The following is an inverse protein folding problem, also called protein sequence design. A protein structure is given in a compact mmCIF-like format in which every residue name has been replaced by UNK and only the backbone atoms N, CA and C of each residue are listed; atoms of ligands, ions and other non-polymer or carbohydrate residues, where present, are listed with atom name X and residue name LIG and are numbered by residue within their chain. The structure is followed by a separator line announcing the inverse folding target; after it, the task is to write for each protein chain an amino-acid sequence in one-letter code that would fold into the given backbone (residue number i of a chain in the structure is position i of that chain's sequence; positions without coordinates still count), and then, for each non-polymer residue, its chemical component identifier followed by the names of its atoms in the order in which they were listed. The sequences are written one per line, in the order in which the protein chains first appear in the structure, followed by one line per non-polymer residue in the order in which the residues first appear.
data_IF_936176176463
#
_entry.id   IF_936176176463
#
_cell.length_a   1.000
_cell.length_b   1.000
_cell.length_c   1.000
_cell.angle_alpha   90.00
_cell.angle_beta   90.00
_cell.angle_gamma   90.00
#
_symmetry.space_group_name_H-M   'P 1'
#
loop_
_entity.id
_entity.type
_entity.pdbx_description
1 polymer ?
#
# COMPACT_ATOMS: atom_id res chain seq x y z
N UNK A 1 -28.57 -22.56 21.54
CA UNK A 1 -27.27 -23.07 21.16
C UNK A 1 -27.13 -24.07 20.33
N UNK A 2 -27.71 -25.36 20.03
CA UNK A 2 -27.21 -26.10 19.23
C UNK A 2 -27.19 -25.67 17.36
N UNK A 3 -28.11 -25.39 16.89
CA UNK A 3 -28.04 -24.81 15.68
C UNK A 3 -26.88 -23.44 15.20
N UNK A 4 -26.68 -22.58 16.12
CA UNK A 4 -25.76 -21.61 16.40
C UNK A 4 -24.42 -22.72 16.14
N UNK A 5 -24.05 -23.24 17.44
CA UNK A 5 -23.18 -23.96 16.65
C UNK A 5 -22.67 -25.24 15.73
N UNK A 6 -24.38 -25.38 14.89
CA UNK A 6 -23.89 -25.91 13.72
C UNK A 6 -23.94 -25.17 12.57
N UNK A 7 -24.26 -24.21 12.78
CA UNK A 7 -24.11 -22.91 11.88
C UNK A 7 -22.70 -22.48 11.86
N UNK A 8 -22.00 -22.78 12.65
CA UNK A 8 -20.97 -21.97 12.65
C UNK A 8 -19.64 -22.66 12.91
N UNK A 9 -20.13 -24.47 12.81
CA UNK A 9 -19.26 -25.59 12.13
C UNK A 9 -19.50 -25.51 10.64
N UNK A 10 -20.56 -25.03 9.96
CA UNK A 10 -20.58 -25.14 8.82
C UNK A 10 -20.09 -24.30 7.74
N UNK A 11 -20.17 -22.73 8.29
CA UNK A 11 -19.56 -21.65 7.83
C UNK A 11 -17.99 -21.68 8.26
N UNK A 12 -17.92 -21.89 9.08
CA UNK A 12 -16.09 -21.18 9.99
C UNK A 12 -15.25 -21.57 8.82
N UNK A 13 -15.06 -22.91 8.47
CA UNK A 13 -14.31 -23.47 7.03
C UNK A 13 -14.36 -22.51 6.14
N UNK A 14 -15.44 -22.40 5.76
CA UNK A 14 -15.63 -21.40 4.56
C UNK A 14 -15.26 -19.94 4.62
N UNK A 15 -15.66 -19.36 5.57
CA UNK A 15 -15.39 -17.86 6.11
C UNK A 15 -14.47 -17.61 6.52
N UNK A 16 -13.21 -18.20 7.14
CA UNK A 16 -11.87 -18.70 7.34
C UNK A 16 -11.53 -18.43 5.59
N UNK A 17 -11.75 -19.61 4.70
CA UNK A 17 -11.24 -19.56 3.63
C UNK A 17 -11.59 -18.10 2.75
N UNK A 18 -12.79 -17.53 2.99
CA UNK A 18 -12.59 -16.56 2.17
C UNK A 18 -12.56 -15.38 2.93
N UNK A 19 -11.71 -14.99 3.78
CA UNK A 19 -11.26 -14.10 4.65
C UNK A 19 -9.59 -13.93 4.31
N UNK A 20 -9.31 -15.00 4.45
CA UNK A 20 -7.94 -14.85 3.86
C UNK A 20 -7.56 -14.83 2.53
N UNK A 21 -9.14 -15.68 1.17
CA UNK A 21 -8.52 -15.19 0.16
C UNK A 21 -8.64 -13.83 -0.13
N UNK A 22 -9.42 -12.79 0.22
CA UNK A 22 -9.96 -11.83 0.32
C UNK A 22 -8.73 -10.81 0.67
N UNK A 23 -7.93 -10.99 2.06
CA UNK A 23 -6.87 -10.41 2.22
C UNK A 23 -5.64 -10.51 1.11
N UNK A 24 -5.10 -11.99 0.59
CA UNK A 24 -4.43 -12.10 -0.27
C UNK A 24 -4.56 -11.55 -1.96
N UNK A 25 -6.40 -11.24 -2.10
CA UNK A 25 -6.55 -10.65 -3.28
C UNK A 25 -6.05 -8.62 -2.84
N UNK A 26 -5.60 -8.10 -1.58
CA UNK A 26 -5.51 -7.38 -1.11
C UNK A 26 -6.99 -6.13 -0.93
N UNK A 27 -7.87 -6.89 -0.20
CA UNK A 27 -8.53 -6.24 0.25
C UNK A 27 -8.01 -6.36 2.04
N UNK A 28 -8.65 -5.45 2.93
CA UNK A 28 -7.42 -4.75 4.37
C UNK A 28 -8.69 -5.33 5.19
N UNK A 29 -8.91 -7.13 5.06
CA UNK A 29 -9.23 -7.54 6.05
C UNK A 29 -8.61 -8.22 6.95
N UNK A 30 -8.34 -8.17 8.65
CA UNK A 30 -7.30 -8.99 9.13
C UNK A 30 -7.62 -10.25 9.60
N UNK A 31 -6.93 -11.08 8.56
CA UNK A 31 -6.64 -12.12 8.34
C UNK A 31 -6.22 -13.25 9.42
N UNK A 32 -5.23 -12.32 10.46
CA UNK A 32 -4.90 -12.38 11.81
C UNK A 32 -5.75 -13.16 12.60
N UNK A 33 -7.16 -12.06 12.46
CA UNK A 33 -7.99 -11.64 14.12
C UNK A 33 -8.83 -13.54 13.51
N UNK A 34 -9.15 -13.30 12.23
CA UNK A 34 -9.66 -14.24 11.95
C UNK A 34 -8.84 -15.92 12.00
N UNK A 35 -7.85 -15.93 12.24
CA UNK A 35 -7.57 -17.00 12.47
C UNK A 35 -7.28 -17.55 13.95
N UNK A 36 -6.63 -16.41 14.75
CA UNK A 36 -7.03 -16.30 16.16
C UNK A 36 -8.72 -16.71 16.26
N UNK A 37 -9.50 -16.28 16.36
CA UNK A 37 -10.89 -16.87 16.16
C UNK A 37 -10.83 -18.64 15.96
N UNK A 38 -10.75 -18.81 15.06
CA UNK A 38 -10.62 -20.09 14.75
C UNK A 38 -10.04 -21.38 15.39
N UNK A 39 -8.71 -20.45 15.92
CA UNK A 39 -7.58 -21.46 16.92
C UNK A 39 -8.64 -21.49 18.10
N UNK A 40 -9.53 -20.75 18.49
CA UNK A 40 -10.36 -20.22 19.94
C UNK A 40 -11.48 -21.32 19.75
N UNK A 41 -12.03 -21.52 18.23
CA UNK A 41 -13.19 -22.33 18.26
C UNK A 41 -12.93 -23.86 18.56
N UNK A 42 -11.08 -24.27 17.75
CA UNK A 42 -10.89 -25.41 17.29
C UNK A 42 -10.67 -25.83 19.38
N UNK A 43 -10.11 -25.00 19.72
CA UNK A 43 -9.73 -24.98 21.68
C UNK A 43 -11.44 -25.71 22.52
N UNK A 44 -12.71 -24.76 21.56
CA UNK A 44 -13.99 -25.04 22.07
C UNK A 44 -14.50 -26.74 21.23
N UNK A 45 -13.58 -27.11 20.71
CA UNK A 45 -14.18 -28.48 20.18
C UNK A 45 -15.09 -28.68 18.73
N UNK A 46 -15.35 -26.79 18.59
CA UNK A 46 -16.49 -27.07 17.48
C UNK A 46 -15.74 -26.61 15.59
N UNK A 47 -14.78 -26.65 16.10
CA UNK A 47 -14.16 -26.80 14.41
C UNK A 47 -12.69 -27.52 14.64
N UNK A 48 -12.75 -28.33 13.29
CA UNK A 48 -11.38 -29.02 13.42
C UNK A 48 -10.43 -28.72 13.04
N UNK A 49 -9.16 -28.54 13.87
CA UNK A 49 -7.87 -28.00 13.49
C UNK A 49 -7.17 -28.42 12.09
N UNK A 50 -7.47 -29.81 11.45
CA UNK A 50 -7.22 -29.77 9.92
C UNK A 50 -8.00 -29.32 8.84
N UNK A 51 -9.54 -28.79 9.01
CA UNK A 51 -10.47 -27.95 8.03
C UNK A 51 -9.91 -27.01 8.34
N UNK A 52 -9.80 -26.40 9.50
CA UNK A 52 -9.52 -25.26 9.58
C UNK A 52 -7.67 -24.50 9.03
N UNK A 53 -7.00 -25.33 9.01
CA UNK A 53 -6.08 -25.39 8.68
C UNK A 53 -5.66 -25.00 7.06
N UNK A 54 -6.54 -26.17 6.47
CA UNK A 54 -6.66 -26.95 5.33
C UNK A 54 -7.36 -25.78 4.41
N UNK A 55 -8.41 -25.60 5.00
CA UNK A 55 -9.48 -24.27 4.20
C UNK A 55 -8.17 -22.98 4.05
N UNK A 56 -7.66 -22.35 5.50
CA UNK A 56 -6.63 -21.21 5.33
C UNK A 56 -5.37 -21.50 4.42
N UNK A 57 -4.64 -22.52 4.09
CA UNK A 57 -4.02 -22.83 3.53
C UNK A 57 -4.57 -22.33 1.63
N UNK A 58 -5.47 -22.91 1.18
CA UNK A 58 -6.00 -22.96 0.04
C UNK A 58 -6.54 -21.73 -0.69
N UNK A 59 -7.23 -20.97 0.73
CA UNK A 59 -7.32 -19.49 0.93
C UNK A 59 -6.27 -18.60 0.41
N UNK A 60 -5.21 -19.14 1.05
CA UNK A 60 -3.95 -18.24 0.72
C UNK A 60 -2.98 -18.82 -0.38
N UNK A 61 -2.92 -19.83 -0.60
CA UNK A 61 -2.36 -20.02 -1.55
C UNK A 61 -2.97 -19.82 -3.37
N UNK A 62 -4.32 -19.72 -2.92
CA UNK A 62 -4.99 -19.47 -4.35
C UNK A 62 -4.74 -17.86 -4.77
N UNK A 63 -4.85 -17.16 -4.01
CA UNK A 63 -4.33 -15.60 -3.98
C UNK A 63 -3.35 -15.32 -4.32
N UNK A 64 -2.49 -15.97 -3.33
CA UNK A 64 -1.04 -15.85 -3.55
C UNK A 64 -0.63 -16.30 -5.26
N UNK A 65 -1.42 -17.40 -5.28
CA UNK A 65 -0.89 -17.94 -7.18
C UNK A 65 -1.12 -17.17 -8.08
N UNK A 66 -2.53 -16.45 -7.65
CA UNK A 66 -3.27 -15.63 -8.80
C UNK A 66 -2.13 -14.16 -8.85
N UNK A 67 -1.81 -13.92 -7.61
CA UNK A 67 -1.20 -12.23 -7.57
C UNK A 67 0.84 -12.63 -8.19
N UNK A 68 1.05 -14.60 -7.85
CA UNK A 68 2.24 -14.95 -8.37
C UNK A 68 2.23 -14.12 -10.14
N UNK A 69 1.61 -14.97 -10.16
CA UNK A 69 1.27 -15.13 -11.92
C UNK A 69 1.24 -13.53 -12.96
N UNK A 70 -0.12 -13.08 -12.18
CA UNK A 70 -0.48 -11.69 -12.23
C UNK A 70 1.17 -10.91 -12.41
N UNK A 71 1.83 -10.57 -11.57
CA UNK A 71 2.93 -10.22 -10.98
C UNK A 71 4.24 -10.64 -12.04
N UNK A 72 4.16 -12.22 -12.75
CA UNK A 72 4.98 -12.88 -13.48
C UNK A 72 4.24 -12.41 -14.91
N UNK A 73 3.25 -11.83 -15.62
CA UNK A 73 2.56 -11.62 -16.57
C UNK A 73 3.15 -9.75 -16.94
N UNK A 74 2.81 -9.12 -15.49
CA UNK A 74 2.67 -7.62 -15.90
C UNK A 74 4.12 -6.83 -15.73
N UNK A 75 5.16 -7.97 -15.18
CA UNK A 75 6.48 -7.28 -14.57
C UNK A 75 6.40 -6.41 -13.93
N UNK A 76 7.41 -4.88 -13.90
CA UNK A 76 7.65 -4.07 -13.32
C UNK A 76 6.19 -2.79 -13.72
N UNK A 77 5.56 -3.57 -14.67
CA UNK A 77 4.32 -2.46 -14.37
C UNK A 77 3.05 -2.08 -13.50
N UNK A 78 2.88 -3.53 -13.00
CA UNK A 78 2.15 -4.00 -11.59
C UNK A 78 2.46 -3.09 -10.77
N UNK A 79 4.01 -3.63 -10.54
CA UNK A 79 4.86 -2.84 -9.10
C UNK A 79 4.72 -1.13 -9.16
N UNK A 80 4.97 -0.73 -10.38
CA UNK A 80 4.94 0.82 -10.78
C UNK A 80 3.21 1.32 -10.25
N UNK A 81 2.26 0.40 -10.38
CA UNK A 81 0.32 1.07 -10.39
C UNK A 81 0.66 0.55 -8.65
N UNK A 82 1.42 -0.49 -7.77
CA UNK A 82 0.88 -0.98 -6.53
C UNK A 82 1.93 0.18 -5.87
N UNK A 83 3.19 0.39 -6.11
CA UNK A 83 3.89 2.02 -6.00
C UNK A 83 3.58 3.08 -5.77
N UNK A 84 2.30 3.44 -7.19
CA UNK A 84 1.47 4.65 -6.90
C UNK A 84 0.34 4.99 -6.06
N UNK A 85 0.19 3.87 -5.20
CA UNK A 85 -0.49 3.57 -4.45
C UNK A 85 -0.22 3.65 -3.02
N UNK A 86 1.19 3.42 -3.19
CA UNK A 86 1.81 3.77 -1.71
C UNK A 86 2.62 5.14 -1.70
N UNK A 87 2.85 5.54 -0.12
CA UNK A 87 3.07 6.93 -0.12
C UNK A 87 4.80 7.55 -0.87
N UNK A 88 5.38 6.73 -1.21
CA UNK A 88 6.50 6.69 -1.64
C UNK A 88 7.08 6.11 -2.63
N UNK A 89 6.80 5.84 -4.22
CA UNK A 89 6.73 5.34 -5.25
C UNK A 89 7.99 4.91 -6.02
N UNK A 90 9.17 5.88 -5.59
CA UNK A 90 10.46 5.68 -6.26
C UNK A 90 11.64 4.95 -4.84
N UNK A 91 11.54 5.21 -3.67
CA UNK A 91 11.99 4.32 -2.92
C UNK A 91 11.50 2.93 -3.07
N UNK A 92 9.92 2.83 -2.88
CA UNK A 92 9.26 1.45 -2.91
C UNK A 92 9.82 0.10 -3.65
N UNK A 93 10.68 0.96 -5.37
CA UNK A 93 10.48 -0.22 -6.22
C UNK A 93 12.12 -0.55 -5.90
N UNK A 94 12.91 0.41 -5.92
CA UNK A 94 14.15 0.27 -5.79
C UNK A 94 14.49 -0.74 -4.41
N UNK A 95 14.29 -0.29 -3.40
CA UNK A 95 14.17 -0.99 -2.01
C UNK A 95 13.72 -1.86 -1.81
N UNK A 96 12.64 -2.40 -2.29
CA UNK A 96 11.87 -3.99 -1.85
C UNK A 96 12.75 -4.25 -3.26
N UNK A 97 12.89 -4.31 -4.59
CA UNK A 97 13.76 -5.02 -5.41
C UNK A 97 15.14 -5.58 -4.84
N UNK A 98 15.76 -4.48 -4.43
CA UNK A 98 17.41 -5.32 -4.31
C UNK A 98 17.39 -5.93 -2.69
N UNK A 99 16.35 -6.07 -1.63
CA UNK A 99 15.90 -6.35 -0.34
C UNK A 99 15.54 -7.81 -0.75
N UNK A 100 14.51 -8.15 -1.84
CA UNK A 100 14.14 -8.99 -2.34
C UNK A 100 15.45 -9.88 -3.02
N UNK A 101 16.35 -9.56 -3.53
CA UNK A 101 17.17 -9.67 -4.14
C UNK A 101 18.28 -10.42 -3.78
N UNK A 102 18.82 -9.96 -2.24
CA UNK A 102 19.61 -10.55 -1.31
C UNK A 102 18.89 -11.60 -0.54
N UNK A 103 17.57 -11.04 -0.25
CA UNK A 103 16.95 -11.99 0.95
C UNK A 103 15.43 -12.23 0.53
N UNK A 104 15.40 -12.50 -1.08
CA UNK A 104 13.62 -13.05 -0.91
C UNK A 104 13.25 -14.03 -0.79
N UNK A 105 14.03 -15.10 -0.74
CA UNK A 105 13.68 -16.92 0.26
C UNK A 105 13.46 -16.74 1.20
N UNK A 106 13.82 -15.65 2.36
CA UNK A 106 13.38 -15.50 3.85
C UNK A 106 12.46 -14.47 3.61
N UNK A 107 12.27 -13.54 2.91
CA UNK A 107 11.18 -12.71 2.89
C UNK A 107 9.78 -13.28 2.76
N UNK A 108 9.69 -14.32 1.57
CA UNK A 108 8.54 -14.60 1.23
C UNK A 108 8.20 -15.67 2.49
N UNK A 109 8.71 -15.91 3.44
CA UNK A 109 8.68 -17.09 4.73
C UNK A 109 8.42 -16.26 5.70
N UNK A 110 8.64 -14.81 5.85
CA UNK A 110 7.98 -13.99 6.81
C UNK A 110 7.51 -12.74 6.61
N UNK A 111 6.64 -12.77 5.35
CA UNK A 111 6.16 -12.05 4.53
C UNK A 111 4.69 -11.41 4.90
N UNK A 112 4.15 -12.90 5.58
CA UNK A 112 2.50 -12.54 5.78
C UNK A 112 2.68 -12.25 7.05
N UNK A 113 3.20 -12.03 8.21
CA UNK A 113 3.25 -11.27 9.46
C UNK A 113 3.49 -9.91 8.88
N UNK A 114 3.87 -8.99 7.59
CA UNK A 114 4.45 -7.66 7.50
C UNK A 114 3.07 -7.39 6.68
N UNK A 115 2.19 -6.43 7.92
CA UNK A 115 0.94 -5.95 6.61
C UNK A 115 1.73 -5.03 5.33
N UNK A 116 1.44 -5.35 4.03
CA UNK A 116 2.19 -4.42 2.74
C UNK A 116 2.84 -5.26 2.44
N UNK A 117 3.65 -5.80 3.26
CA UNK A 117 4.65 -6.92 2.39
C UNK A 117 3.83 -8.35 2.13
N UNK A 118 2.86 -8.08 2.93
CA UNK A 118 2.21 -9.86 2.90
C UNK A 118 2.02 -9.27 1.03
N UNK A 119 0.79 -8.62 0.76
CA UNK A 119 0.32 -8.04 -0.45
C UNK A 119 1.28 -7.70 -1.82
N UNK A 120 2.69 -7.90 -1.25
CA UNK A 120 3.93 -6.92 -2.50
C UNK A 120 4.55 -9.07 -2.26
N UNK A 121 4.75 -9.42 -1.71
CA UNK A 121 6.01 -10.45 -1.75
C UNK A 121 5.45 -11.38 -3.18
N UNK A 122 4.45 -12.02 -2.97
CA UNK A 122 4.15 -12.94 -4.23
C UNK A 122 3.82 -12.22 -5.61
N UNK A 123 3.61 -11.19 -6.13
CA UNK A 123 3.34 -10.19 -6.96
C UNK A 123 4.71 -10.05 -7.62
N UNK A 124 5.81 -9.70 -6.47
CA UNK A 124 7.37 -9.09 -7.05
C UNK A 124 8.19 -10.45 -7.14
N UNK A 125 8.01 -11.81 -6.24
CA UNK A 125 8.47 -13.54 -6.70
C UNK A 125 8.14 -13.04 -8.11
N UNK A 126 6.70 -13.46 -8.62
CA UNK A 126 5.89 -13.60 -9.77
C UNK A 126 7.19 -12.18 -11.23
N UNK A 127 7.18 -11.23 -10.84
CA UNK A 127 8.11 -10.16 -11.86
C UNK A 127 9.34 -10.61 -11.94
N UNK A 128 10.01 -10.80 -10.84
CA UNK A 128 11.23 -11.19 -10.93
C UNK A 128 11.51 -12.65 -11.13
N UNK A 129 10.45 -13.46 -11.94
CA UNK A 129 10.97 -14.69 -12.69
C UNK A 129 11.26 -15.77 -12.15
N UNK A 130 11.28 -15.62 -10.43
CA UNK A 130 11.44 -16.69 -9.94
C UNK A 130 10.04 -18.26 -10.33
N UNK A 131 11.09 -19.01 -10.32
CA UNK A 131 10.37 -20.59 -10.61
C UNK A 131 10.25 -20.81 -10.03
N UNK A 132 8.42 -21.26 -10.47
CA UNK A 132 7.05 -21.41 -10.01
C UNK A 132 7.63 -22.25 -8.42
N UNK A 133 7.47 -23.60 -8.67
CA UNK A 133 7.85 -24.53 -7.75
C UNK A 133 8.71 -24.38 -6.90
N UNK A 134 10.04 -22.80 -6.50
CA UNK A 134 10.30 -22.40 -5.26
C UNK A 134 9.47 -21.45 -4.80
N UNK A 135 8.71 -20.78 -5.35
CA UNK A 135 7.78 -19.61 -4.93
C UNK A 135 6.60 -20.58 -4.19
N UNK A 136 6.14 -21.64 -4.77
CA UNK A 136 5.32 -22.37 -4.03
C UNK A 136 5.74 -23.31 -2.92
N UNK A 137 6.95 -23.82 -2.33
CA UNK A 137 7.23 -23.90 -1.70
C UNK A 137 7.66 -23.23 -0.48
N UNK A 138 8.18 -22.01 -0.44
CA UNK A 138 8.52 -21.02 0.18
C UNK A 138 7.11 -20.38 0.63
N UNK A 139 6.26 -20.22 -0.49
CA UNK A 139 4.91 -19.31 -0.05
C UNK A 139 4.29 -20.71 1.14
N UNK A 140 3.82 -21.93 1.06
CA UNK A 140 3.45 -22.50 1.15
C UNK A 140 3.88 -22.46 3.15
N UNK A 141 5.67 -22.80 3.27
CA UNK A 141 6.41 -22.99 4.10
C UNK A 141 5.67 -21.45 5.04
N UNK A 142 5.20 -20.51 4.35
CA UNK A 142 5.20 -18.98 5.40
C UNK A 142 3.79 -18.88 5.48
N UNK A 143 2.75 -19.43 4.60
CA UNK A 143 1.85 -19.69 5.24
C UNK A 143 0.91 -20.76 6.26
N UNK A 144 1.83 -21.57 6.01
CA UNK A 144 1.42 -23.10 6.81
C UNK A 144 2.37 -22.16 8.62
N UNK A 145 3.69 -21.58 8.47
CA UNK A 145 3.84 -20.69 9.42
C UNK A 145 3.21 -20.30 10.43
N UNK A 146 2.36 -19.39 9.34
CA UNK A 146 1.76 -17.82 10.05
C UNK A 146 0.13 -18.35 10.48
N UNK A 147 -0.40 -19.68 9.38
CA UNK A 147 -1.58 -20.17 9.82
C UNK A 147 -1.46 -20.91 11.34
N UNK A 148 -0.24 -21.65 11.44
CA UNK A 148 -0.30 -22.24 12.65
C UNK A 148 0.39 -21.67 13.75
N UNK A 149 1.23 -20.63 13.87
CA UNK A 149 0.94 -19.24 14.70
C UNK A 149 -0.26 -18.86 15.47
N UNK A 150 -0.82 -18.30 14.11
CA UNK A 150 -2.30 -17.26 15.19
C UNK A 150 -2.84 -17.99 15.21
N UNK A 151 -3.30 -19.66 14.55
CA UNK A 151 -4.48 -20.64 15.31
C UNK A 151 -3.75 -21.28 16.23
N UNK A 152 -2.34 -21.33 16.87
CA UNK A 152 -1.94 -21.33 18.15
C UNK A 152 -2.43 -20.49 19.27
N UNK A 153 -1.49 -19.15 18.98
CA UNK A 153 -2.46 -18.08 19.82
C UNK A 153 -3.79 -18.04 20.29
N UNK A 154 -4.74 -18.05 19.03
CA UNK A 154 -6.08 -18.53 19.49
C UNK A 154 -6.53 -19.20 20.53
N UNK A 155 -5.60 -20.55 20.27
CA UNK A 155 -5.92 -22.20 21.16
C UNK A 155 -5.57 -21.83 22.83
N UNK A 156 -4.37 -21.34 22.22
CA UNK A 156 -3.80 -20.99 23.99
C UNK A 156 -4.83 -19.63 25.04
N UNK A 157 -4.36 -19.08 24.01
CA UNK A 157 -5.43 -17.77 24.73
C UNK A 157 -6.74 -17.56 24.66
N UNK A 158 -7.80 -19.11 24.64
CA UNK A 158 -9.02 -19.29 24.58
C UNK A 158 -9.76 -19.19 26.18
N UNK A 159 -9.22 -19.04 27.10
CA UNK A 159 -9.51 -18.58 28.20
C UNK A 159 -9.92 -17.36 28.77
N UNK A 160 -8.55 -16.93 28.30
CA UNK A 160 -8.37 -15.10 27.99
C UNK A 160 -9.74 -14.46 27.41
N UNK A 161 -9.50 -15.14 26.01
CA UNK A 161 -11.01 -14.81 25.20
C UNK A 161 -11.98 -15.05 25.64
N UNK A 162 -12.31 -15.94 26.16
CA UNK A 162 -13.49 -16.28 27.01
C UNK A 162 -13.76 -15.50 27.90
N UNK A 163 -12.96 -15.34 28.36
CA UNK A 163 -13.26 -13.71 29.88
C UNK A 163 -13.24 -12.86 29.14
N UNK A 164 -12.23 -12.59 27.72
CA UNK A 164 -12.92 -11.22 27.43
C UNK A 164 -14.34 -10.60 26.35
N UNK A 165 -14.42 -12.11 25.96
CA UNK A 165 -15.56 -11.67 24.91
C UNK A 165 -16.92 -11.60 25.30
N UNK A 166 -16.83 -12.04 26.63
CA UNK A 166 -18.25 -11.34 27.69
C UNK A 166 -17.86 -9.73 27.68
N UNK A 167 -16.71 -9.55 27.60
CA UNK A 167 -16.76 -7.35 27.38
C UNK A 167 -16.40 -7.04 26.20
N UNK A 168 -16.31 -8.46 25.48
CA UNK A 168 -15.89 -7.86 23.69
C UNK A 168 -17.62 -7.85 23.17
N UNK A 169 -17.90 -8.56 23.61
CA UNK A 169 -20.18 -8.30 22.98
C UNK A 169 -19.92 -6.57 23.20
N UNK A 170 -19.68 -6.20 24.69
CA UNK A 170 -19.91 -4.58 24.82
C UNK A 170 -19.24 -3.67 23.63
N UNK A 171 -18.04 -4.23 23.81
CA UNK A 171 -16.68 -3.65 23.00
C UNK A 171 -16.73 -3.49 21.28
N UNK A 172 -17.60 -4.65 21.16
CA UNK A 172 -17.52 -5.09 19.67
C UNK A 172 -18.24 -3.78 19.07
N UNK A 173 -19.32 -3.67 18.99
CA UNK A 173 -19.93 -2.46 18.54
C UNK A 173 -18.89 -0.59 18.77
N UNK A 174 -18.16 -0.75 19.97
CA UNK A 174 -16.80 0.07 19.68
C UNK A 174 -15.46 0.29 19.37
N UNK A 175 -15.39 -1.45 18.57
CA UNK A 175 -14.73 -1.66 17.57
C UNK A 175 -14.58 -1.41 16.12
N UNK A 176 -16.70 -1.46 15.69
CA UNK A 176 -16.81 -1.77 14.30
C UNK A 176 -17.07 0.02 14.24
N UNK A 177 -17.24 0.20 15.19
CA UNK A 177 -17.61 2.02 14.88
C UNK A 177 -16.38 2.57 15.19
N UNK A 178 -15.44 2.21 15.88
CA UNK A 178 -13.88 2.84 15.99
C UNK A 178 -12.83 2.27 14.23
N UNK A 179 -13.77 1.51 13.90
CA UNK A 179 -12.58 0.90 12.51
C UNK A 179 -13.32 2.01 11.34
N UNK A 180 -14.76 1.86 11.63
CA UNK A 180 -15.98 2.59 10.76
C UNK A 180 -15.49 3.93 10.65
N UNK A 181 -15.10 4.77 11.82
CA UNK A 181 -14.49 6.32 12.09
C UNK A 181 -12.95 6.44 11.52
N UNK A 182 -12.35 5.59 11.27
CA UNK A 182 -11.24 5.36 11.51
C UNK A 182 -10.98 5.69 9.92
N UNK A 183 -11.76 4.60 8.79
CA UNK A 183 -12.23 4.47 7.60
C UNK A 183 -12.88 6.45 6.84
N UNK A 184 -13.81 6.17 7.84
CA UNK A 184 -14.01 7.36 7.08
C UNK A 184 -13.14 8.79 7.49
N UNK A 185 -12.36 9.07 8.55
CA UNK A 185 -11.11 9.83 9.20
C UNK A 185 -10.73 9.88 8.00
N UNK A 186 -9.90 8.69 7.40
CA UNK A 186 -8.89 8.33 6.31
C UNK A 186 -9.90 8.76 4.91
N UNK A 187 -10.84 8.73 4.54
CA UNK A 187 -11.49 8.81 3.32
C UNK A 187 -11.94 10.62 3.17
N UNK A 188 -12.27 11.04 4.26
CA UNK A 188 -12.00 12.71 4.49
C UNK A 188 -11.02 13.38 4.23
N UNK A 189 -9.81 12.83 4.83
CA UNK A 189 -8.90 13.19 4.42
C UNK A 189 -8.27 13.03 3.56
N UNK A 190 -8.55 11.77 2.27
CA UNK A 190 -8.12 11.64 1.11
C UNK A 190 -8.68 12.72 0.36
N UNK A 191 -10.02 13.16 0.70
CA UNK A 191 -11.21 14.06 0.19
C UNK A 191 -11.05 15.26 0.10
N UNK A 192 -10.21 15.56 0.96
CA UNK A 192 -9.82 17.34 1.67
C UNK A 192 -8.11 16.77 0.99
N UNK A 193 -7.43 16.06 0.86
CA UNK A 193 -6.05 16.40 0.24
C UNK A 193 -6.56 16.46 -1.61
N UNK A 194 -7.13 15.73 -2.16
CA UNK A 194 -8.03 15.70 -3.38
C UNK A 194 -8.61 17.25 -3.69
N UNK A 195 -9.72 17.86 -2.90
CA UNK A 195 -9.76 19.41 -2.80
C UNK A 195 -8.44 20.10 -3.24
N UNK A 196 -8.09 20.48 -2.01
CA UNK A 196 -6.86 21.37 -2.19
C UNK A 196 -6.20 21.12 -3.29
N UNK A 197 -5.54 19.49 -3.93
CA UNK A 197 -5.17 19.57 -5.13
C UNK A 197 -5.50 20.17 -5.99
N UNK A 198 -6.67 20.30 -6.00
CA UNK A 198 -8.05 20.63 -7.03
C UNK A 198 -7.74 22.40 -6.93
N UNK A 199 -7.81 22.65 -6.20
CA UNK A 199 -7.65 24.44 -6.19
C UNK A 199 -6.63 24.63 -6.88
N UNK A 200 -5.33 23.82 -6.86
CA UNK A 200 -4.11 24.24 -7.28
C UNK A 200 -3.91 23.71 -9.03
N UNK A 201 -5.10 23.28 -9.16
CA UNK A 201 -5.31 22.91 -10.90
C UNK A 201 -5.03 24.14 -11.83
N UNK A 202 -5.70 25.61 -11.16
CA UNK A 202 -5.84 26.71 -11.96
C UNK A 202 -4.37 27.26 -11.54
N UNK A 203 -3.08 26.86 -12.67
CA UNK A 203 -2.45 27.84 -13.33
C UNK A 203 -2.62 28.30 -14.05
N UNK A 204 -2.61 29.83 -14.27
CA UNK A 204 -2.96 30.27 -15.16
C UNK A 204 -1.59 30.54 -16.26
N UNK A 205 -2.06 30.10 -17.77
CA UNK A 205 -0.67 29.87 -18.50
C UNK A 205 -0.74 30.85 -19.37
N UNK A 206 0.56 31.90 -19.86
CA UNK A 206 1.14 32.48 -20.62
C UNK A 206 1.25 32.04 -22.28
N UNK A 207 0.98 32.28 -23.10
CA UNK A 207 2.16 31.71 -24.40
C UNK A 207 3.56 32.53 -24.31
N UNK A 208 4.33 31.53 -24.20
CA UNK A 208 6.09 32.42 -24.46
C UNK A 208 6.06 33.12 -25.36
N UNK A 209 5.09 34.06 -26.32
CA UNK A 209 5.36 35.04 -27.31
C UNK A 209 4.75 36.48 -26.28
N UNK A 210 3.29 35.83 -25.55
CA UNK A 210 3.42 37.21 -24.57
C UNK A 210 4.14 37.53 -23.45
N UNK A 211 4.87 36.74 -22.84
CA UNK A 211 5.66 36.56 -22.14
C UNK A 211 7.34 37.67 -22.72
N UNK A 212 7.00 37.16 -24.03
CA UNK A 212 8.76 38.14 -24.75
C UNK A 212 8.18 39.59 -24.93
N UNK A 213 6.85 39.60 -25.41
CA UNK A 213 6.24 40.54 -25.84
C UNK A 213 6.25 41.99 -24.29
N UNK A 214 5.55 41.45 -23.14
CA UNK A 214 6.32 42.07 -21.91
C UNK A 214 7.91 42.46 -21.64
N UNK A 215 8.63 41.37 -21.74
CA UNK A 215 9.98 41.74 -21.60
C UNK A 215 10.12 42.98 -22.15
N UNK A 216 9.88 43.08 -23.95
CA UNK A 216 10.33 44.20 -24.63
C UNK A 216 9.28 45.37 -24.33
N UNK A 217 8.31 45.20 -23.91
CA UNK A 217 7.42 46.65 -23.24
C UNK A 217 8.30 47.63 -22.39
N UNK A 218 9.56 46.90 -21.75
CA UNK A 218 10.20 47.18 -20.21
C UNK A 218 10.06 46.81 -19.35
N UNK A 219 8.80 45.88 -19.33
CA UNK A 219 8.19 45.21 -17.94
C UNK A 219 9.18 44.17 -17.12
N UNK A 220 10.32 43.45 -17.20
CA UNK A 220 11.29 43.19 -16.96
C UNK A 220 11.59 43.19 -15.02
N UNK A 221 11.50 44.51 -14.90
CA UNK A 221 12.55 44.33 -13.10
C UNK A 221 10.71 44.31 -12.84
N UNK A 222 10.01 43.60 -13.11
CA UNK A 222 8.39 43.47 -12.43
C UNK A 222 8.55 42.11 -12.79
N UNK A 223 8.96 41.31 -13.59
CA UNK A 223 8.71 40.32 -13.61
C UNK A 223 10.00 39.08 -13.23
N UNK A 224 9.35 38.02 -12.71
CA UNK A 224 10.56 36.78 -12.28
C UNK A 224 10.41 35.58 -12.91
N UNK A 225 11.38 35.11 -13.68
CA UNK A 225 10.87 34.10 -14.61
C UNK A 225 11.68 32.94 -13.94
N UNK A 226 11.47 31.98 -13.78
CA UNK A 226 11.72 30.67 -12.78
C UNK A 226 12.06 29.31 -13.91
N UNK A 227 13.12 28.90 -13.90
CA UNK A 227 12.99 27.52 -14.63
C UNK A 227 12.99 26.77 -13.50
N UNK A 228 11.86 25.83 -13.73
CA UNK A 228 12.14 24.71 -12.96
C UNK A 228 12.26 22.84 -13.67
N UNK A 229 13.18 23.05 -14.19
CA UNK A 229 13.86 21.80 -14.94
C UNK A 229 14.43 21.23 -14.47
N UNK A 230 13.99 20.02 -13.71
CA UNK A 230 14.82 19.42 -12.79
C UNK A 230 16.52 18.52 -13.70
N UNK A 231 16.84 17.79 -12.36
CA UNK A 231 18.13 17.73 -12.69
C UNK A 231 18.96 16.45 -14.22
N UNK A 232 17.42 15.53 -14.09
CA UNK A 232 17.29 15.14 -15.78
C UNK A 232 17.16 15.42 -16.94
N UNK A 233 16.78 16.94 -16.78
CA UNK A 233 16.44 17.70 -18.28
C UNK A 233 17.27 18.82 -18.44
N UNK A 234 18.13 19.05 -17.41
CA UNK A 234 19.08 20.30 -17.81
C UNK A 234 20.28 19.75 -17.59
N UNK A 235 20.90 20.11 -18.61
CA UNK A 235 22.52 20.07 -19.38
C UNK A 235 23.27 21.72 -18.67
N UNK A 236 24.12 21.06 -18.80
CA UNK A 236 24.86 22.82 -18.66
C UNK A 236 24.57 23.54 -19.67
N UNK A 237 24.93 22.95 -20.92
CA UNK A 237 24.98 23.80 -22.30
C UNK A 237 23.47 24.12 -22.52
N UNK A 238 22.38 24.13 -21.96
CA UNK A 238 20.87 24.08 -22.48
C UNK A 238 20.33 25.59 -21.89
N UNK A 239 20.20 25.98 -23.29
CA UNK A 239 19.61 27.90 -23.60
C UNK A 239 18.65 28.19 -22.28
N UNK A 240 18.50 29.13 -21.73
CA UNK A 240 17.59 29.67 -20.60
C UNK A 240 17.26 30.95 -21.08
N UNK A 241 15.86 31.18 -20.76
CA UNK A 241 15.09 32.51 -21.04
C UNK A 241 16.60 33.52 -20.50
N UNK A 242 16.08 34.80 -20.98
CA UNK A 242 17.45 35.79 -20.54
C UNK A 242 16.73 36.13 -19.08
N UNK A 243 17.30 36.12 -18.30
CA UNK A 243 17.42 36.49 -16.70
C UNK A 243 16.19 35.60 -16.07
N UNK A 244 16.29 34.99 -16.55
CA UNK A 244 15.76 33.51 -15.65
C UNK A 244 16.85 33.24 -14.58
N UNK A 245 16.06 32.82 -13.15
CA UNK A 245 16.62 32.13 -12.00
C UNK A 245 16.43 30.38 -12.02
N UNK A 246 17.42 29.54 -11.73
CA UNK A 246 16.91 28.16 -11.50
C UNK A 246 16.41 27.75 -10.20
N UNK A 247 15.46 27.25 -9.98
CA UNK A 247 14.75 26.58 -8.75
C UNK A 247 14.96 25.03 -8.90
N UNK A 248 15.80 24.60 -8.03
CA UNK A 248 15.83 23.09 -7.75
C UNK A 248 14.51 22.76 -7.15
N UNK A 249 13.72 21.44 -8.03
CA UNK A 249 12.54 21.27 -7.23
C UNK A 249 12.51 20.72 -5.87
N UNK A 250 13.97 19.98 -5.75
CA UNK A 250 14.09 19.39 -4.87
C UNK A 250 14.34 19.82 -3.39
N UNK A 251 14.98 21.25 -3.90
CA UNK A 251 15.00 22.09 -2.71
C UNK A 251 13.87 23.24 -2.62
N UNK A 252 12.94 22.81 -3.08
CA UNK A 252 11.64 24.03 -3.08
C UNK A 252 11.67 25.06 -1.82
N UNK A 253 11.61 24.25 -0.62
CA UNK A 253 10.95 24.91 0.53
C UNK A 253 11.91 26.13 0.71
N UNK A 254 13.71 25.39 0.71
CA UNK A 254 14.61 26.64 1.19
C UNK A 254 14.02 27.79 -0.08
N UNK A 255 14.23 27.97 -0.94
CA UNK A 255 14.29 28.53 -2.37
C UNK A 255 13.31 29.67 -2.32
N UNK A 256 12.15 28.94 -1.72
CA UNK A 256 10.60 30.03 -1.86
C UNK A 256 10.57 30.95 -0.61
N UNK A 257 11.74 31.00 0.46
CA UNK A 257 11.90 31.43 1.20
C UNK A 257 12.75 33.17 0.77
N UNK A 258 13.43 33.14 -0.24
CA UNK A 258 14.22 34.11 -0.52
C UNK A 258 13.75 34.66 -1.94
N UNK A 259 12.67 33.86 -2.08
CA UNK A 259 11.43 34.99 -3.75
C UNK A 259 11.15 36.16 -3.17
N UNK A 260 11.34 36.84 -4.25
CA UNK A 260 10.77 38.84 -3.95
C UNK A 260 8.92 38.38 -4.14
N UNK A 261 8.58 38.43 -2.99
CA UNK A 261 7.30 38.63 -3.02
C UNK A 261 6.51 39.64 -3.66
N UNK A 262 6.77 40.94 -4.25
CA UNK A 262 6.98 42.23 -4.90
C UNK A 262 6.96 41.82 -6.82
N UNK A 263 7.18 40.51 -7.08
CA UNK A 263 7.33 40.21 -8.94
C UNK A 263 6.27 39.36 -8.83
N UNK A 264 6.07 39.42 -10.36
CA UNK A 264 4.69 38.23 -10.96
C UNK A 264 5.80 37.23 -10.98
N UNK A 265 5.67 36.42 -10.43
CA UNK A 265 6.68 34.80 -11.03
C UNK A 265 5.81 33.69 -12.36
N UNK A 266 6.78 33.89 -13.37
CA UNK A 266 6.66 33.11 -14.21
C UNK A 266 7.52 31.64 -14.55
N UNK A 267 6.53 30.82 -14.19
CA UNK A 267 7.57 29.28 -14.06
C UNK A 267 7.23 28.30 -15.51
N UNK A 268 8.39 28.24 -15.77
CA UNK A 268 8.94 27.54 -16.92
C UNK A 268 9.37 25.95 -17.11
N UNK A 269 9.00 24.73 -17.67
CA UNK A 269 10.02 23.90 -17.93
C UNK A 269 9.58 23.39 -19.05
N UNK A 270 11.09 22.06 -19.19
CA UNK A 270 10.86 21.52 -20.79
C UNK A 270 9.46 21.58 -21.67
#
# INVERSE_FOLDING_TARGET
MNVLLATIGRHGYALTFAVLLAETIGLPFPASIALVAAGAAIASHTLSATGVVLAALIGLMVGDIWQFWLGRYTGWALLGFLCRLSMNPETCILRSAESFYKRGKATLLFAKFIPGVNTMAAPLAGSMKMRFGQFLSLDFAGALLYTVTYLLIGYVSRDFLAATLNSIYAAGRIMEVAIIVALVIYVVYRIVQYQKYREYGFVPRIPAQGLAERLAAGEGDRLLIVDVRSHGYYDVGAERILGSIRIEPNNLEEELKNLPKDKDIYLYCT
#
